data_IF_613850310308
#
_entry.id   IF_613850310308
#
_cell.length_a   1.000
_cell.length_b   1.000
_cell.length_c   1.000
_cell.angle_alpha   90.00
_cell.angle_beta   90.00
_cell.angle_gamma   90.00
#
_symmetry.space_group_name_H-M   'P 1'
#
loop_
_entity.id
_entity.type
_entity.pdbx_description
1 polymer ?
#
# COMPACT_ATOMS: atom_id res chain seq x y z
N UNK A 1 1.95 18.99 13.94
CA UNK A 1 1.56 17.49 13.59
C UNK A 1 2.54 17.31 12.35
N UNK A 2 3.30 16.27 11.85
CA UNK A 2 4.05 15.71 10.95
C UNK A 2 3.45 15.80 9.54
N UNK A 3 3.45 16.36 8.25
CA UNK A 3 3.18 15.58 6.55
C UNK A 3 4.40 15.22 6.09
N UNK A 4 4.81 14.33 6.06
CA UNK A 4 5.88 13.74 5.30
C UNK A 4 5.63 12.92 4.26
N UNK A 5 6.10 12.88 2.71
CA UNK A 5 6.61 12.09 1.41
C UNK A 5 7.58 11.21 2.08
N UNK A 6 7.61 10.11 2.01
CA UNK A 6 8.08 9.01 1.91
C UNK A 6 8.49 8.50 0.06
N UNK A 7 9.25 8.68 -0.75
CA UNK A 7 9.37 7.95 -1.97
C UNK A 7 10.56 7.07 -1.91
N UNK A 8 10.35 5.90 -2.52
CA UNK A 8 10.94 5.31 -3.00
C UNK A 8 10.82 4.04 -4.17
N UNK A 9 11.23 3.38 -4.58
CA UNK A 9 10.60 2.45 -5.50
C UNK A 9 9.99 1.70 -4.76
N UNK A 10 9.31 0.28 -5.82
CA UNK A 10 8.61 -0.39 -5.78
C UNK A 10 10.02 -2.06 -5.05
N UNK A 11 9.70 -2.11 -3.57
CA UNK A 11 10.13 -2.98 -2.83
C UNK A 11 11.85 -2.17 -2.23
N UNK A 12 11.61 -0.94 -1.93
CA UNK A 12 12.92 -0.60 -1.66
C UNK A 12 12.64 -0.20 -0.16
N UNK A 13 11.45 -0.83 0.37
CA UNK A 13 11.45 -0.87 2.21
C UNK A 13 10.70 0.35 2.56
N UNK A 14 9.61 0.97 1.98
CA UNK A 14 8.96 1.71 2.20
C UNK A 14 8.33 1.41 2.97
N UNK A 15 7.44 0.02 3.24
CA UNK A 15 6.83 -0.81 4.53
C UNK A 15 7.22 -0.85 5.44
N UNK A 16 8.66 -1.14 5.74
CA UNK A 16 9.59 -0.80 6.87
C UNK A 16 9.73 0.01 7.43
N UNK A 17 9.60 1.29 6.51
CA UNK A 17 9.23 2.94 7.00
C UNK A 17 8.41 2.88 8.18
N UNK A 18 7.25 2.22 7.42
CA UNK A 18 5.58 2.30 8.29
C UNK A 18 5.21 1.97 9.36
N UNK A 19 5.83 0.40 9.66
CA UNK A 19 6.27 -0.33 10.42
C UNK A 19 7.08 0.67 11.56
N UNK A 20 7.76 1.04 11.43
CA UNK A 20 8.83 1.74 12.57
C UNK A 20 8.16 2.86 12.84
N UNK A 21 7.69 3.78 11.89
CA UNK A 21 6.32 4.90 11.82
C UNK A 21 5.29 4.72 13.03
N UNK A 22 4.87 3.72 12.67
CA UNK A 22 3.71 2.80 13.45
C UNK A 22 4.02 2.31 14.64
N UNK A 23 5.25 1.58 15.13
CA UNK A 23 5.32 1.26 16.26
C UNK A 23 5.81 2.42 17.37
N UNK A 24 6.41 3.14 16.64
CA UNK A 24 6.95 4.59 17.61
C UNK A 24 5.52 5.02 17.86
N UNK A 25 4.56 5.33 17.32
CA UNK A 25 3.07 5.71 17.56
C UNK A 25 2.41 4.81 18.55
N UNK A 26 2.32 3.87 18.70
CA UNK A 26 1.62 2.80 19.22
C UNK A 26 3.06 3.07 20.70
N UNK A 27 4.04 2.90 20.91
CA UNK A 27 4.58 2.53 22.35
C UNK A 27 4.10 4.37 22.89
N UNK A 28 3.77 5.25 21.78
CA UNK A 28 3.36 6.62 22.79
C UNK A 28 2.07 7.02 23.03
N UNK A 29 1.31 6.01 23.31
CA UNK A 29 -0.02 5.60 23.43
C UNK A 29 -1.02 6.13 22.81
N UNK A 30 -0.67 5.81 21.13
CA UNK A 30 -1.44 6.91 20.20
C UNK A 30 -1.90 5.67 19.40
N UNK A 31 -2.75 5.86 18.48
CA UNK A 31 -3.69 4.70 17.62
C UNK A 31 -2.99 5.34 16.16
N UNK A 32 -2.98 3.79 15.53
CA UNK A 32 -2.77 4.41 14.27
C UNK A 32 -3.72 3.53 13.30
N UNK A 33 -3.71 4.65 12.09
CA UNK A 33 -4.67 4.35 10.97
C UNK A 33 -3.68 4.03 9.33
N UNK A 34 -3.96 3.25 8.47
CA UNK A 34 -2.89 2.85 7.73
C UNK A 34 -4.43 2.80 7.01
N UNK A 35 -4.14 3.94 5.56
CA UNK A 35 -4.91 3.73 4.61
C UNK A 35 -4.27 3.17 3.39
N UNK A 36 -4.89 2.41 2.50
CA UNK A 36 -4.89 1.82 1.22
C UNK A 36 -5.50 1.77 0.06
N UNK A 37 -5.63 2.08 -1.12
CA UNK A 37 -6.35 2.12 -2.18
C UNK A 37 -7.21 0.73 -2.60
N UNK A 38 -6.63 -0.44 -2.15
CA UNK A 38 -7.29 -1.67 -2.27
C UNK A 38 -7.47 -2.45 -1.22
N UNK A 39 -8.84 -3.28 -1.48
CA UNK A 39 -8.90 -4.25 -0.16
C UNK A 39 -7.51 -5.23 0.15
N UNK A 40 -7.22 -5.55 -1.39
CA UNK A 40 -6.05 -6.63 -1.46
C UNK A 40 -5.05 -6.07 -0.99
N UNK A 41 -4.39 -4.52 -0.87
CA UNK A 41 -3.42 -3.77 -0.22
C UNK A 41 -3.77 -4.17 1.05
N UNK A 42 -4.91 -3.64 1.87
CA UNK A 42 -5.86 -3.69 2.96
C UNK A 42 -5.14 -5.41 3.70
N UNK A 43 -5.19 -6.36 3.09
CA UNK A 43 -5.01 -7.86 3.66
C UNK A 43 -3.64 -7.84 3.45
N UNK A 44 -3.08 -7.55 2.53
CA UNK A 44 -1.67 -7.42 2.56
C UNK A 44 -0.70 -6.83 3.83
N UNK A 45 -0.97 -5.81 3.86
CA UNK A 45 -0.57 -4.52 5.17
C UNK A 45 -0.89 -5.29 6.37
N UNK A 46 -1.88 -6.14 6.45
CA UNK A 46 -2.50 -6.68 7.26
C UNK A 46 -1.62 -7.84 7.70
N UNK A 47 -1.22 -8.73 7.53
CA UNK A 47 -0.37 -10.15 7.82
C UNK A 47 0.67 -9.49 7.92
N UNK A 48 1.33 -8.59 7.04
CA UNK A 48 2.78 -8.28 6.87
C UNK A 48 2.93 -7.32 8.81
N UNK A 49 1.65 -6.42 8.95
CA UNK A 49 1.91 -5.67 10.01
C UNK A 49 1.77 -6.82 11.39
N UNK A 50 0.67 -7.29 11.36
CA UNK A 50 1.00 -8.64 12.07
C UNK A 50 1.79 -9.43 12.58
N UNK A 51 2.31 -10.29 11.72
CA UNK A 51 3.73 -11.04 11.70
C UNK A 51 4.64 -10.38 12.16
N UNK A 52 4.80 -8.69 11.35
CA UNK A 52 5.70 -8.31 12.54
C UNK A 52 5.64 -7.53 13.66
N UNK A 53 4.48 -7.40 14.43
CA UNK A 53 4.27 -7.34 15.87
C UNK A 53 3.80 -8.45 16.63
N UNK A 54 3.76 -9.87 16.12
CA UNK A 54 2.78 -10.90 16.86
C UNK A 54 4.13 -11.05 18.01
N UNK A 55 5.13 -10.55 18.31
CA UNK A 55 5.79 -11.05 19.90
C UNK A 55 5.20 -9.32 20.93
N UNK A 56 4.72 -8.40 20.00
CA UNK A 56 4.68 -7.57 20.66
C UNK A 56 3.24 -7.34 21.37
N UNK A 57 2.62 -6.42 22.43
CA UNK A 57 1.41 -6.22 22.50
C UNK A 57 0.54 -5.10 22.02
N UNK A 58 0.82 -5.19 20.60
CA UNK A 58 -0.15 -4.62 19.84
C UNK A 58 -1.05 -5.40 18.99
N UNK A 59 -2.09 -4.69 19.09
CA UNK A 59 -3.26 -4.85 18.50
C UNK A 59 -3.08 -4.89 17.02
N UNK A 60 -3.65 -5.18 16.13
CA UNK A 60 -3.55 -5.28 14.67
C UNK A 60 -4.79 -5.34 14.14
N UNK A 61 -5.57 -4.52 13.34
CA UNK A 61 -7.10 -4.71 12.68
C UNK A 61 -7.18 -4.77 11.34
N UNK A 62 -7.80 -5.35 10.56
CA UNK A 62 -8.25 -5.04 8.84
C UNK A 62 -9.44 -5.01 8.92
N UNK A 63 -10.16 -3.42 8.42
CA UNK A 63 -11.36 -2.90 7.92
C UNK A 63 -11.79 -2.94 6.65
N UNK A 64 -12.45 -4.14 5.77
CA UNK A 64 -12.00 -4.78 5.05
C UNK A 64 -13.27 -5.15 4.67
N UNK A 65 -14.03 -5.27 3.29
CA UNK A 65 -15.53 -5.97 2.41
C UNK A 65 -15.09 -7.30 2.44
N UNK A 66 -14.33 -8.11 3.21
CA UNK A 66 -14.21 -9.30 3.41
C UNK A 66 -14.51 -9.67 4.75
N UNK A 67 -14.81 -9.19 5.41
CA UNK A 67 -14.77 -9.63 7.17
C UNK A 67 -16.73 -8.48 6.75
N UNK A 68 -17.41 -9.56 7.50
CA UNK A 68 -19.00 -9.43 7.88
C UNK A 68 -19.43 -7.70 8.51
N UNK A 69 -20.48 -7.84 8.22
CA UNK A 69 -20.82 -6.34 8.66
C UNK A 69 -20.83 -6.69 10.40
N UNK A 70 -21.05 -6.89 11.30
CA UNK A 70 -20.61 -7.60 12.92
C UNK A 70 -19.58 -7.44 12.73
N UNK A 71 -18.29 -8.23 12.27
CA UNK A 71 -16.94 -7.66 12.91
C UNK A 71 -16.88 -6.91 12.33
N UNK A 72 -17.01 -5.59 11.68
CA UNK A 72 -16.57 -4.40 10.83
C UNK A 72 -17.13 -3.44 11.87
N UNK A 73 -18.45 -4.12 12.49
CA UNK A 73 -19.14 -3.37 13.75
C UNK A 73 -18.44 -3.57 14.93
N UNK A 74 -18.15 -4.06 15.15
CA UNK A 74 -17.05 -4.65 16.36
C UNK A 74 -15.75 -3.85 16.53
N UNK A 75 -15.40 -3.93 14.69
CA UNK A 75 -13.97 -3.05 15.09
C UNK A 75 -14.16 -2.03 14.87
N UNK A 76 -15.08 -0.93 14.78
CA UNK A 76 -15.51 0.45 15.06
C UNK A 76 -15.45 0.30 16.65
N UNK A 77 -16.27 -0.46 16.96
CA UNK A 77 -16.41 -0.03 18.68
C UNK A 77 -14.98 0.23 19.59
N UNK A 78 -14.62 -1.19 19.23
CA UNK A 78 -13.24 -1.39 20.05
C UNK A 78 -12.27 -0.56 19.77
N UNK A 79 -11.95 0.11 18.19
CA UNK A 79 -11.20 1.76 17.90
C UNK A 79 -11.65 2.80 18.30
N UNK A 80 -13.08 2.68 18.81
CA UNK A 80 -13.42 4.02 19.71
C UNK A 80 -13.24 4.17 21.27
N UNK A 81 -13.07 2.29 21.60
CA UNK A 81 -12.43 2.08 22.87
C UNK A 81 -11.22 2.69 23.23
N UNK A 82 -10.55 2.35 21.96
CA UNK A 82 -8.89 2.32 22.24
C UNK A 82 -7.97 0.98 22.23
N UNK A 83 -9.38 -0.06 21.77
CA UNK A 83 -8.30 -1.85 21.98
C UNK A 83 -7.75 -1.81 20.85
N UNK A 84 -7.89 -1.57 19.85
CA UNK A 84 -6.87 -1.40 18.77
C UNK A 84 -6.00 -0.54 18.14
N UNK A 85 -4.85 -0.83 18.69
CA UNK A 85 -3.54 -0.15 18.19
C UNK A 85 -3.69 0.76 17.23
N UNK A 86 -3.45 -0.28 15.95
CA UNK A 86 -3.24 -0.28 14.60
C UNK A 86 -4.08 -0.62 13.63
N UNK A 87 -5.14 0.29 13.00
CA UNK A 87 -6.20 0.04 12.17
C UNK A 87 -5.54 0.17 10.30
N UNK A 88 -5.91 -1.15 9.57
CA UNK A 88 -5.74 -0.97 8.12
C UNK A 88 -6.97 -1.19 7.66
N UNK A 89 -7.09 -0.13 6.75
CA UNK A 89 -8.09 -0.28 5.79
C UNK A 89 -8.40 0.70 4.72
N UNK A 90 -9.05 0.59 3.90
CA UNK A 90 -9.65 1.32 2.39
C UNK A 90 -10.13 2.76 2.93
N UNK A 91 -11.43 3.34 2.23
CA UNK A 91 -11.50 5.00 2.14
C UNK A 91 -12.13 4.63 3.53
N UNK A 92 -12.79 3.19 4.04
CA UNK A 92 -13.86 3.25 4.50
C UNK A 92 -13.32 3.74 6.07
N UNK A 93 -11.99 4.23 6.61
CA UNK A 93 -11.42 4.11 7.62
C UNK A 93 -11.35 6.45 7.86
N UNK A 94 -12.19 6.54 6.68
CA UNK A 94 -12.67 7.97 6.63
C UNK A 94 -13.80 8.63 6.91
N UNK A 95 -14.85 7.05 6.83
CA UNK A 95 -15.97 7.79 6.69
C UNK A 95 -16.15 8.22 8.73
N UNK A 96 -17.34 9.10 8.65
CA UNK A 96 -17.78 9.99 9.90
C UNK A 96 -18.15 9.36 10.84
N UNK A 97 -18.36 7.22 10.37
CA UNK A 97 -18.93 6.38 11.39
C UNK A 97 -17.83 5.57 12.06
N UNK A 98 -16.71 5.97 11.61
CA UNK A 98 -15.32 5.24 12.32
C UNK A 98 -14.71 6.41 13.11
N UNK A 99 -14.53 6.46 14.44
CA UNK A 99 -14.04 6.80 15.36
C UNK A 99 -12.87 6.69 16.07
N UNK A 100 -11.85 7.35 15.85
CA UNK A 100 -10.71 6.43 16.67
C UNK A 100 -10.05 7.65 17.94
N UNK A 101 -10.21 6.99 18.99
CA UNK A 101 -10.02 8.13 19.91
C UNK A 101 -8.72 8.33 20.13
N UNK A 102 -7.98 7.79 20.09
CA UNK A 102 -6.69 8.67 20.49
C UNK A 102 -5.68 8.89 19.30
N UNK A 103 -6.01 9.23 17.70
CA UNK A 103 -5.43 8.90 16.66
C UNK A 103 -4.10 9.93 16.46
N UNK A 104 -3.09 8.84 16.35
CA UNK A 104 -1.70 9.65 16.22
C UNK A 104 -0.59 9.99 15.27
N UNK A 105 -1.49 9.29 14.21
CA UNK A 105 -0.65 8.64 13.27
C UNK A 105 -1.51 8.27 11.85
N UNK A 106 -1.53 8.60 10.74
CA UNK A 106 -2.11 8.36 9.36
C UNK A 106 -1.13 8.02 8.49
N UNK A 107 -0.97 7.08 8.56
CA UNK A 107 0.12 6.22 7.02
C UNK A 107 -0.74 6.07 5.67
N UNK A 108 -0.47 6.64 4.62
CA UNK A 108 -1.38 6.64 3.60
C UNK A 108 -0.41 6.31 2.10
N UNK A 109 -0.64 4.75 1.70
CA UNK A 109 0.03 3.88 0.54
C UNK A 109 -0.84 4.57 -0.25
N UNK A 110 0.08 5.10 -1.20
CA UNK A 110 -0.10 5.06 -2.79
C UNK A 110 -1.45 6.12 -3.07
N UNK A 111 -1.27 7.38 -2.30
CA UNK A 111 -2.31 8.29 -2.01
C UNK A 111 -3.05 8.95 -3.44
N UNK A 112 -1.85 8.91 -4.25
CA UNK A 112 -2.67 9.49 -6.22
C UNK A 112 -3.73 8.22 -6.66
N UNK A 113 -4.18 7.27 -6.02
CA UNK A 113 -5.19 6.52 -6.34
C UNK A 113 -6.16 6.90 -5.61
N UNK A 114 -6.06 7.58 -4.84
CA UNK A 114 -7.64 8.09 -3.73
C UNK A 114 -7.98 9.20 -4.76
N UNK A 115 -9.45 9.41 -4.48
CA UNK A 115 -10.05 9.98 -5.20
C UNK A 115 -10.44 11.76 -4.86
N UNK A 116 -10.82 12.46 -5.25
CA UNK A 116 -10.74 13.87 -4.88
C UNK A 116 -11.70 13.93 -3.50
N UNK A 117 -12.83 13.50 -3.06
CA UNK A 117 -13.44 13.47 -1.72
C UNK A 117 -12.67 13.03 -0.59
N UNK A 118 -11.97 11.84 -0.89
CA UNK A 118 -10.81 11.06 -0.17
C UNK A 118 -9.71 12.03 0.41
N UNK A 119 -9.56 12.30 -0.49
CA UNK A 119 -8.27 13.87 -0.62
C UNK A 119 -8.38 14.93 0.29
N UNK A 120 -9.52 15.26 0.49
CA UNK A 120 -10.22 16.70 1.04
C UNK A 120 -10.22 16.25 2.71
N UNK A 121 -10.73 14.73 2.79
CA UNK A 121 -10.74 14.24 4.22
C UNK A 121 -9.84 14.41 4.97
N UNK A 122 -8.72 13.67 3.96
CA UNK A 122 -7.03 13.98 4.32
C UNK A 122 -6.35 14.81 4.66
N UNK A 123 -7.19 15.80 3.59
CA UNK A 123 -6.43 17.18 4.31
C UNK A 123 -7.11 18.10 5.70
N UNK A 124 -8.11 17.67 5.71
CA UNK A 124 -8.95 18.26 6.98
C UNK A 124 -7.77 17.09 8.23
N UNK A 125 -7.41 16.05 8.19
CA UNK A 125 -6.64 15.39 9.09
C UNK A 125 -5.15 15.96 9.60
N UNK A 126 -4.61 16.70 8.27
CA UNK A 126 -3.03 16.86 8.82
C UNK A 126 -3.39 17.90 9.61
N UNK A 127 -4.00 18.86 10.00
CA UNK A 127 -3.95 20.07 10.83
C UNK A 127 -3.83 19.10 12.14
N UNK A 128 -4.16 18.18 12.74
CA UNK A 128 -4.51 17.68 13.68
C UNK A 128 -4.02 16.53 14.13
N UNK A 129 -3.20 15.35 13.07
CA UNK A 129 -2.33 14.28 13.22
C UNK A 129 -1.44 14.23 12.30
N UNK A 130 -0.03 13.59 12.58
CA UNK A 130 1.00 13.10 12.09
C UNK A 130 0.63 12.59 10.72
N UNK A 131 1.17 12.85 9.37
CA UNK A 131 0.99 12.18 8.57
C UNK A 131 1.78 11.28 7.85
N UNK A 132 1.93 10.33 7.23
CA UNK A 132 3.35 9.49 6.43
C UNK A 132 2.41 9.25 5.34
N UNK A 133 3.29 9.70 3.96
CA UNK A 133 2.66 9.26 2.86
C UNK A 133 3.72 8.26 2.27
N UNK A 134 3.46 7.19 1.43
CA UNK A 134 4.04 6.40 0.75
C UNK A 134 3.75 6.52 -0.07
N UNK A 135 5.13 6.73 -1.17
CA UNK A 135 4.84 6.37 -3.05
C UNK A 135 5.91 5.70 -3.32
N UNK A 136 5.29 4.95 -4.94
CA UNK A 136 6.43 4.42 -5.43
C UNK A 136 6.92 5.37 -6.37
N UNK A 137 6.11 6.07 -7.03
CA UNK A 137 6.21 7.09 -8.28
C UNK A 137 7.19 8.38 -8.00
N UNK A 138 8.59 8.00 -8.64
CA UNK A 138 9.45 9.16 -8.10
C UNK A 138 9.08 10.49 -8.55
N UNK A 139 9.25 11.63 -7.38
CA UNK A 139 8.77 13.24 -8.10
C UNK A 139 9.77 13.57 -9.17
N UNK A 140 9.64 14.05 -10.28
CA UNK A 140 10.95 14.73 -11.36
C UNK A 140 11.31 15.73 -10.49
N UNK A 141 12.68 16.35 -10.41
CA UNK A 141 13.43 16.98 -9.27
C UNK A 141 12.39 18.84 -9.15
N UNK A 142 12.04 19.02 -10.18
CA UNK A 142 11.04 20.30 -10.62
C UNK A 142 9.82 20.02 -10.31
N UNK A 143 9.18 18.67 -9.87
CA UNK A 143 8.31 18.86 -8.86
C UNK A 143 7.92 18.83 -7.27
N UNK A 144 9.89 18.40 -7.15
CA UNK A 144 10.48 17.89 -5.61
C UNK A 144 10.63 19.81 -5.33
N UNK A 145 10.69 20.45 -5.81
CA UNK A 145 11.15 21.95 -5.39
C UNK A 145 9.47 22.57 -5.39
N UNK A 146 8.81 22.12 -5.66
CA UNK A 146 6.93 22.70 -5.60
C UNK A 146 6.39 22.13 -4.18
N UNK A 147 6.91 20.54 -3.87
CA UNK A 147 6.22 20.33 -3.08
C UNK A 147 7.26 20.21 -2.08
N UNK A 148 8.20 20.37 -1.74
CA UNK A 148 9.11 20.88 -0.66
C UNK A 148 8.99 22.18 0.47
N UNK A 149 8.38 22.92 -0.04
CA UNK A 149 7.66 23.80 0.39
C UNK A 149 6.17 23.67 1.39
N UNK A 150 5.64 22.81 0.87
CA UNK A 150 4.40 22.43 1.53
C UNK A 150 4.48 20.97 2.18
N UNK A 151 5.15 20.09 1.73
CA UNK A 151 5.46 19.01 2.89
C UNK A 151 7.01 18.60 3.11
N UNK A 152 7.06 17.95 4.06
CA UNK A 152 8.32 17.14 4.31
C UNK A 152 8.79 15.58 3.44
N UNK A 153 10.09 15.99 2.65
CA UNK A 153 10.43 14.85 1.89
C UNK A 153 11.31 14.09 2.22
N UNK A 154 11.56 12.75 1.93
CA UNK A 154 12.26 11.75 2.53
C UNK A 154 11.87 10.83 1.29
N UNK A 155 13.35 10.43 0.99
CA UNK A 155 13.77 9.97 -0.65
C UNK A 155 14.59 8.56 -0.31
N UNK A 156 14.25 7.48 -0.20
CA UNK A 156 14.87 5.64 -0.69
C UNK A 156 15.84 5.82 -1.43
N UNK A 157 16.70 6.01 -1.96
CA UNK A 157 17.82 6.20 -3.51
C UNK A 157 17.90 5.11 -3.99
N UNK A 158 18.63 3.83 -2.50
CA UNK A 158 19.79 2.82 -2.32
C UNK A 158 18.36 1.86 -2.52
N UNK A 159 18.57 0.61 -3.44
CA UNK A 159 17.83 -0.69 -3.30
C UNK A 159 18.45 -1.43 -2.04
N UNK A 160 17.22 -2.44 -1.92
CA UNK A 160 18.26 -3.68 -0.96
C UNK A 160 18.84 -4.30 -1.64
N UNK A 161 20.11 -4.49 -0.69
CA UNK A 161 21.38 -5.34 -1.53
C UNK A 161 21.18 -6.55 -2.38
N UNK A 162 19.57 -7.29 -2.26
CA UNK A 162 19.64 -8.71 -2.92
C UNK A 162 18.98 -8.13 -3.95
N UNK A 163 18.37 -7.23 -4.57
CA UNK A 163 17.81 -6.29 -5.66
C UNK A 163 18.14 -6.39 -6.84
N UNK A 164 18.20 -7.39 -7.58
CA UNK A 164 18.52 -7.96 -9.03
C UNK A 164 17.32 -6.75 -10.02
N UNK A 165 18.09 -5.84 -10.75
CA UNK A 165 17.82 -5.05 -11.14
C UNK A 165 16.80 -5.52 -12.49
N UNK A 166 15.28 -5.66 -12.87
CA UNK A 166 14.89 -6.07 -13.87
C UNK A 166 15.28 -5.21 -15.33
N UNK A 167 15.61 -6.31 -16.30
CA UNK A 167 16.06 -6.00 -18.02
C UNK A 167 14.85 -5.90 -18.46
N UNK A 168 14.04 -4.54 -18.93
CA UNK A 168 12.86 -4.50 -19.77
C UNK A 168 13.67 -3.84 -21.18
N UNK A 169 12.56 -4.80 -22.14
CA UNK A 169 12.72 -5.01 -23.72
C UNK A 169 11.67 -4.22 -24.15
N UNK A 170 11.72 -3.49 -24.94
CA UNK A 170 10.45 -2.71 -26.13
C UNK A 170 10.96 -3.36 -27.03
N UNK A 171 9.96 -4.18 -27.91
CA UNK A 171 10.09 -4.24 -29.10
C UNK A 171 8.53 -5.05 -29.78
N UNK A 172 9.12 -4.99 -30.95
CA UNK A 172 7.75 -5.87 -31.85
C UNK A 172 7.21 -6.90 -31.39
N UNK A 173 6.07 -7.46 -31.05
CA UNK A 173 5.13 -8.90 -30.76
C UNK A 173 6.23 -9.48 -32.12
N UNK A 174 6.97 -10.57 -31.02
CA UNK A 174 7.68 -11.83 -31.75
C UNK A 174 6.97 -13.02 -31.02
N UNK A 175 6.94 -13.59 -31.50
CA UNK A 175 6.56 -15.15 -31.02
C UNK A 175 7.66 -16.13 -30.49
N UNK A 176 8.70 -16.00 -31.12
CA UNK A 176 9.99 -16.54 -30.48
C UNK A 176 10.59 -16.34 -29.74
N UNK A 177 10.51 -14.53 -29.53
CA UNK A 177 11.21 -14.05 -28.56
C UNK A 177 10.10 -14.04 -27.05
N UNK A 178 9.01 -13.88 -27.71
CA UNK A 178 8.30 -14.13 -26.14
C UNK A 178 8.36 -15.53 -25.73
N UNK A 179 8.55 -16.83 -26.31
CA UNK A 179 8.87 -18.51 -26.50
C UNK A 179 9.72 -18.29 -25.50
N UNK A 180 10.82 -17.78 -26.03
CA UNK A 180 12.31 -17.55 -25.59
C UNK A 180 12.65 -17.08 -23.70
N UNK A 181 11.69 -15.91 -23.51
CA UNK A 181 11.22 -15.34 -22.41
C UNK A 181 11.28 -16.12 -21.36
N UNK A 182 9.52 -17.01 -21.59
CA UNK A 182 8.94 -17.52 -20.78
C UNK A 182 9.64 -18.92 -20.46
N UNK A 183 10.36 -19.23 -21.44
CA UNK A 183 10.85 -20.81 -21.32
C UNK A 183 12.40 -20.68 -20.04
N UNK A 184 12.68 -19.10 -20.59
CA UNK A 184 13.82 -18.84 -19.58
C UNK A 184 13.55 -18.37 -17.83
N UNK A 185 12.32 -17.94 -17.84
CA UNK A 185 11.95 -18.15 -16.58
C UNK A 185 11.50 -18.99 -15.82
N UNK A 186 10.49 -20.53 -16.91
CA UNK A 186 10.48 -21.58 -16.20
C UNK A 186 11.32 -22.04 -15.50
N UNK A 187 12.37 -22.35 -16.54
CA UNK A 187 13.85 -22.79 -16.09
C UNK A 187 14.49 -22.79 -15.10
N UNK A 188 14.79 -21.61 -14.47
CA UNK A 188 14.97 -21.46 -13.21
C UNK A 188 13.79 -20.91 -12.20
N UNK A 189 12.51 -21.96 -12.26
CA UNK A 189 11.67 -21.85 -11.12
C UNK A 189 10.87 -20.76 -11.00
N UNK A 190 11.08 -20.00 -12.08
CA UNK A 190 10.13 -18.43 -11.83
C UNK A 190 8.99 -18.61 -12.29
N UNK A 191 8.10 -17.49 -11.74
CA UNK A 191 6.46 -17.65 -12.19
C UNK A 191 6.77 -16.32 -13.46
N UNK A 192 5.73 -16.30 -14.65
CA UNK A 192 5.24 -15.20 -15.58
C UNK A 192 4.29 -15.05 -15.79
N UNK A 193 4.17 -13.45 -15.80
CA UNK A 193 2.69 -13.13 -15.90
C UNK A 193 2.72 -12.34 -17.53
N UNK A 194 1.80 -12.70 -18.09
CA UNK A 194 1.41 -12.89 -19.49
C UNK A 194 0.00 -11.60 -19.78
N UNK A 195 0.74 -10.46 -19.62
CA UNK A 195 -0.34 -9.25 -19.71
C UNK A 195 -0.84 -9.22 -21.25
N UNK A 196 -2.07 -9.20 -21.83
CA UNK A 196 -2.75 -8.80 -22.86
C UNK A 196 -4.15 -8.18 -22.86
N UNK A 197 -3.99 -6.80 -23.55
CA UNK A 197 -5.05 -5.76 -23.94
C UNK A 197 -6.53 -7.04 -24.18
N UNK A 198 -6.70 -7.94 -24.93
CA UNK A 198 -7.75 -7.97 -25.19
C UNK A 198 -8.27 -9.75 -24.49
N UNK A 199 -9.21 -9.56 -23.85
CA UNK A 199 -9.54 -10.81 -22.87
C UNK A 199 -10.27 -11.48 -23.63
N UNK A 200 -10.67 -11.89 -24.94
CA UNK A 200 -11.24 -12.31 -25.83
C UNK A 200 -10.43 -12.92 -26.81
N UNK A 201 -9.56 -12.42 -27.53
CA UNK A 201 -8.49 -12.88 -28.31
C UNK A 201 -7.07 -13.16 -28.17
N UNK A 202 -5.82 -13.73 -28.28
CA UNK A 202 -4.79 -13.66 -28.74
C UNK A 202 -3.95 -13.71 -29.87
N UNK A 203 -3.90 -12.69 -30.16
CA UNK A 203 -3.12 -12.68 -32.77
C UNK A 203 -4.58 -13.32 -32.95
N UNK A 204 -5.38 -12.79 -33.12
CA UNK A 204 -6.97 -13.17 -33.20
C UNK A 204 -7.55 -14.26 -33.08
N UNK A 205 -6.96 -15.26 -32.37
CA UNK A 205 -7.18 -16.82 -32.00
C UNK A 205 -8.61 -16.45 -30.96
N UNK A 206 -9.11 -17.06 -30.48
CA UNK A 206 -9.53 -17.32 -29.05
C UNK A 206 -8.93 -17.99 -28.09
N UNK A 207 -9.14 -17.49 -26.68
CA UNK A 207 -8.28 -17.57 -25.79
C UNK A 207 -9.21 -19.14 -24.85
N UNK A 208 -9.00 -20.10 -25.06
CA UNK A 208 -9.76 -20.95 -24.32
C UNK A 208 -8.89 -21.13 -22.95
N UNK A 209 -9.22 -20.96 -21.74
CA UNK A 209 -8.75 -21.37 -20.82
C UNK A 209 -9.63 -21.25 -19.73
N UNK A 210 -9.96 -22.57 -18.99
CA UNK A 210 -10.65 -22.49 -17.54
C UNK A 210 -9.67 -21.34 -16.73
N UNK A 211 -10.62 -20.34 -15.92
CA UNK A 211 -9.73 -19.99 -14.94
C UNK A 211 -9.92 -19.89 -13.66
N UNK A 212 -10.20 -21.34 -12.99
CA UNK A 212 -10.25 -21.31 -12.00
C UNK A 212 -9.86 -20.55 -11.02
N UNK A 213 -10.66 -20.01 -10.31
CA UNK A 213 -10.52 -19.30 -9.23
C UNK A 213 -10.47 -19.34 -8.27
#
# INVERSE_FOLDING_TARGET
>A
PMDRLVCGDVGFGKTEVAMRAAFIAVHGGKQVAILVPTTLLAQQHYNSFRDRFADWPVTVEVMSRFKSTKEVNAAVADLAEGKIDIVIGTHKLLQDDVKIKNLGLVIIDEEHRFGVRQKEQLKALRSEVDILTLTATPIPRTLNMAVSGMRDLSIIATPPARRLSVRTFVMEQNKSTVKEALLRELLRGGQVYYLHNDVKTIDGKPIYGHMDY
#
